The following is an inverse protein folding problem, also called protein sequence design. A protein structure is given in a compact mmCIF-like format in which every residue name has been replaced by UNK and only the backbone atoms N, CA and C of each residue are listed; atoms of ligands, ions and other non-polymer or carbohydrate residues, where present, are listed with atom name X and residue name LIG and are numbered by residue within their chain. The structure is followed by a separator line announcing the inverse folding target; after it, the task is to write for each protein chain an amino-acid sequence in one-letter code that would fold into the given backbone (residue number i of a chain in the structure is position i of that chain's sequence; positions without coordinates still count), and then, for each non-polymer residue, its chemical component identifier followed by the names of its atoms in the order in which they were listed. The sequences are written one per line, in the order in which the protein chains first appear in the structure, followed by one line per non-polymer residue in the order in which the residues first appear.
data_IF_228198148167
#
_entry.id   IF_228198148167
#
_cell.length_a   1.000
_cell.length_b   1.000
_cell.length_c   1.000
_cell.angle_alpha   90.00
_cell.angle_beta   90.00
_cell.angle_gamma   90.00
#
_symmetry.space_group_name_H-M   'P 1'
#
loop_
_entity.id
_entity.type
_entity.pdbx_description
1 polymer ?
#
# COMPACT_ATOMS: atom_id res chain seq x y z
N UNK A 1 40.56 -3.44 -7.06
CA UNK A 1 39.83 -3.40 -5.91
C UNK A 1 40.38 -5.15 -5.62
N UNK A 2 40.28 -4.90 -4.11
CA UNK A 2 40.17 -5.98 -3.19
C UNK A 2 38.61 -6.61 -2.56
N UNK A 3 39.11 -7.04 -1.59
CA UNK A 3 37.90 -7.96 -1.07
C UNK A 3 36.89 -5.65 -0.22
N UNK A 4 35.04 -6.27 -0.16
CA UNK A 4 34.65 -5.14 -0.02
C UNK A 4 33.47 -5.25 0.98
N UNK A 5 33.38 -4.36 1.78
CA UNK A 5 32.30 -4.42 2.39
C UNK A 5 30.90 -3.84 2.20
N UNK A 6 29.75 -4.16 1.72
CA UNK A 6 29.16 -3.19 1.34
C UNK A 6 27.72 -2.95 2.28
N UNK A 7 27.84 -1.75 3.00
CA UNK A 7 26.50 -1.22 3.90
C UNK A 7 25.61 -0.52 3.64
N UNK A 8 24.47 -0.87 3.19
CA UNK A 8 23.20 0.13 3.06
C UNK A 8 22.64 0.61 4.62
N UNK A 9 21.42 1.52 4.26
CA UNK A 9 20.40 1.16 5.40
C UNK A 9 19.37 1.02 4.51
N UNK A 10 18.55 0.11 5.93
CA UNK A 10 17.33 -0.09 5.26
C UNK A 10 16.48 0.39 6.11
N UNK A 11 15.11 0.79 6.14
CA UNK A 11 13.69 0.62 6.81
C UNK A 11 12.57 -0.30 7.06
N UNK A 12 12.18 -0.48 8.02
CA UNK A 12 10.89 -1.40 8.20
C UNK A 12 10.21 -1.31 9.09
N UNK A 13 8.54 -1.38 8.84
CA UNK A 13 7.50 -1.61 10.26
C UNK A 13 7.79 -2.64 11.21
N UNK A 14 7.65 -1.94 12.51
CA UNK A 14 7.56 -2.81 13.48
C UNK A 14 6.26 -2.76 14.79
N UNK A 15 5.56 -3.68 14.94
CA UNK A 15 4.76 -3.68 16.15
C UNK A 15 5.23 -3.13 17.31
N UNK A 16 4.79 -1.31 17.66
CA UNK A 16 5.22 -1.42 19.14
C UNK A 16 4.82 -2.46 20.06
N UNK A 17 5.91 -1.92 21.37
CA UNK A 17 5.88 -2.86 22.16
C UNK A 17 4.81 -2.05 23.64
N UNK A 18 3.55 -2.01 23.48
CA UNK A 18 2.35 -1.69 23.62
C UNK A 18 2.02 -2.44 24.72
N UNK A 19 1.15 -1.91 25.77
CA UNK A 19 0.42 -2.85 26.41
C UNK A 19 -0.92 -3.27 25.69
N UNK A 20 -1.48 -4.04 25.59
CA UNK A 20 -2.92 -4.68 24.73
C UNK A 20 -3.49 -3.80 24.68
N UNK A 21 -4.07 -3.47 25.83
CA UNK A 21 -5.43 -2.20 25.98
C UNK A 21 -5.16 -0.95 25.05
N UNK A 22 -3.82 -0.89 25.33
CA UNK A 22 -3.37 1.21 24.76
C UNK A 22 -3.18 0.63 23.29
N UNK A 23 -2.96 -0.01 22.69
CA UNK A 23 -3.11 -0.93 21.29
C UNK A 23 -4.22 -1.11 20.68
N UNK A 24 -5.15 -1.67 21.36
CA UNK A 24 -6.44 -1.99 20.86
C UNK A 24 -7.27 -0.03 21.03
N UNK A 25 -7.07 0.46 21.98
CA UNK A 25 -7.40 1.70 22.03
C UNK A 25 -6.56 2.90 20.81
N UNK A 26 -5.60 2.41 20.70
CA UNK A 26 -4.87 3.05 19.24
C UNK A 26 -5.46 2.64 17.56
N UNK A 27 -5.80 1.17 17.65
CA UNK A 27 -6.38 0.52 16.72
C UNK A 27 -7.93 1.46 16.44
N UNK A 28 -8.34 1.80 17.41
CA UNK A 28 -9.84 2.07 17.38
C UNK A 28 -10.07 3.44 17.28
N UNK A 29 -9.01 4.19 17.54
CA UNK A 29 -9.32 5.65 17.76
C UNK A 29 -9.72 6.29 18.78
N UNK A 30 -10.42 5.61 19.96
CA UNK A 30 -10.94 5.76 21.31
C UNK A 30 -10.62 5.19 22.24
N UNK A 31 -11.24 5.88 23.29
CA UNK A 31 -10.97 5.01 24.88
C UNK A 31 -11.79 3.72 24.69
N UNK A 32 -11.55 2.82 24.84
CA UNK A 32 -12.31 1.16 25.00
C UNK A 32 -13.47 0.82 26.87
N UNK A 33 -12.62 2.14 27.07
CA UNK A 33 -13.60 1.77 28.56
C UNK A 33 -15.16 2.39 28.54
N UNK A 34 -15.18 3.44 27.96
CA UNK A 34 -16.64 4.27 27.88
C UNK A 34 -17.72 3.56 27.10
N UNK A 35 -17.33 2.50 25.78
CA UNK A 35 -18.20 2.46 24.75
C UNK A 35 -18.21 0.46 25.17
N UNK A 36 -18.94 -0.52 24.85
CA UNK A 36 -18.53 -1.74 24.51
C UNK A 36 -18.41 -1.38 22.83
N UNK A 37 -17.36 -2.66 22.55
CA UNK A 37 -16.64 -3.61 21.64
C UNK A 37 -17.94 -3.74 20.89
N UNK A 38 -17.90 -3.27 19.06
CA UNK A 38 -19.22 -3.25 18.67
C UNK A 38 -18.29 -4.84 17.76
N UNK A 39 -19.13 -6.04 17.04
CA UNK A 39 -18.99 -6.64 16.15
C UNK A 39 -17.84 -6.50 15.26
N UNK A 40 -18.25 -5.36 14.67
CA UNK A 40 -16.87 -4.51 14.10
C UNK A 40 -15.30 -4.07 14.26
N UNK A 41 -15.67 -3.90 15.46
CA UNK A 41 -14.74 -3.62 16.30
C UNK A 41 -13.83 -5.12 17.01
N UNK A 42 -14.60 -5.88 17.39
CA UNK A 42 -13.62 -7.28 17.34
C UNK A 42 -13.46 -7.82 16.52
N UNK A 43 -14.07 -7.69 14.88
CA UNK A 43 -13.07 -8.04 13.83
C UNK A 43 -11.98 -7.26 13.75
N UNK A 44 -12.19 -6.16 13.47
CA UNK A 44 -10.38 -5.22 13.99
C UNK A 44 -10.02 -5.98 14.32
N UNK A 45 -9.94 -5.91 15.71
CA UNK A 45 -9.23 -6.59 16.94
C UNK A 45 -8.45 -7.44 16.69
N UNK A 46 -9.28 -8.61 16.14
CA UNK A 46 -9.04 -9.95 15.96
C UNK A 46 -7.81 -10.41 14.75
N UNK A 47 -8.31 -9.26 13.62
CA UNK A 47 -7.46 -9.38 12.47
C UNK A 47 -5.64 -8.80 13.10
N UNK A 48 -5.90 -7.66 13.81
CA UNK A 48 -4.48 -6.86 13.80
C UNK A 48 -3.62 -7.72 14.95
N UNK A 49 -4.59 -8.20 15.97
CA UNK A 49 -3.61 -8.88 17.35
C UNK A 49 -3.28 -10.58 16.69
N UNK A 50 -3.89 -11.34 16.00
CA UNK A 50 -3.92 -12.69 15.64
C UNK A 50 -2.56 -13.16 14.82
N UNK A 51 -1.65 -13.75 15.56
CA UNK A 51 -0.23 -13.92 15.67
C UNK A 51 0.30 -13.28 16.09
N UNK A 52 0.29 -12.16 16.81
CA UNK A 52 0.89 -11.24 17.71
C UNK A 52 1.37 -12.06 19.00
N UNK A 53 2.59 -11.66 19.22
CA UNK A 53 3.93 -12.45 20.65
C UNK A 53 2.85 -11.43 21.43
N UNK A 54 3.33 -11.52 22.47
CA UNK A 54 2.38 -10.95 24.00
C UNK A 54 3.38 -11.53 24.96
N UNK A 55 3.76 -10.70 26.03
CA UNK A 55 4.22 -11.15 27.57
C UNK A 55 2.96 -11.30 28.76
N UNK A 56 3.24 -11.95 29.63
CA UNK A 56 2.40 -12.14 30.74
C UNK A 56 3.16 -10.81 31.66
N UNK A 57 1.87 -10.07 32.39
CA UNK A 57 2.50 -8.86 33.37
C UNK A 57 1.89 -9.40 35.08
N UNK A 58 0.78 -10.28 34.53
CA UNK A 58 0.31 -10.48 36.00
C UNK A 58 1.28 -10.96 37.06
N UNK A 59 2.73 -11.40 36.74
CA UNK A 59 3.47 -13.14 37.26
C UNK A 59 4.52 -12.70 37.71
N UNK A 60 4.59 -11.01 38.60
CA UNK A 60 5.35 -10.51 39.25
C UNK A 60 7.26 -10.79 38.07
N UNK A 61 7.75 -11.09 38.42
CA UNK A 61 9.16 -10.99 37.47
C UNK A 61 9.14 -11.85 36.41
N UNK A 62 8.26 -12.96 36.42
CA UNK A 62 7.98 -13.94 35.39
C UNK A 62 7.17 -13.63 33.96
N UNK A 63 8.08 -13.56 32.82
CA UNK A 63 7.29 -12.63 31.67
C UNK A 63 7.37 -13.62 30.19
N UNK A 64 6.49 -15.05 30.72
CA UNK A 64 6.00 -15.84 29.91
C UNK A 64 5.55 -15.02 28.62
N UNK A 65 5.68 -15.65 27.66
CA UNK A 65 5.11 -14.98 26.45
C UNK A 65 4.49 -16.18 25.64
N UNK A 66 3.65 -15.72 24.69
CA UNK A 66 2.23 -15.98 24.22
C UNK A 66 2.11 -15.97 22.67
N UNK A 67 1.87 -16.43 22.05
CA UNK A 67 0.95 -16.45 20.46
C UNK A 67 -0.09 -16.02 20.09
N UNK A 68 -1.07 -15.34 20.05
CA UNK A 68 -2.20 -15.13 20.32
C UNK A 68 -2.93 -15.87 19.05
N UNK A 69 -3.83 -16.81 19.11
CA UNK A 69 -4.77 -17.18 17.83
C UNK A 69 -5.58 -16.66 17.71
N UNK A 70 -6.54 -15.88 18.61
CA UNK A 70 -7.83 -15.48 18.47
C UNK A 70 -7.79 -14.42 19.75
N UNK A 71 -9.16 -14.25 19.79
CA UNK A 71 -10.43 -13.60 20.54
C UNK A 71 -11.40 -14.12 21.26
N UNK A 72 -12.31 -14.15 22.42
CA UNK A 72 -13.38 -14.93 23.13
C UNK A 72 -14.34 -14.29 22.37
N UNK A 73 -15.62 -15.23 22.34
CA UNK A 73 -16.82 -14.87 21.92
C UNK A 73 -17.66 -14.11 23.20
N UNK A 74 -17.31 -14.84 24.44
CA UNK A 74 -17.60 -13.79 25.90
C UNK A 74 -16.96 -12.70 26.31
N UNK A 75 -17.23 -11.91 27.19
CA UNK A 75 -16.89 -10.92 27.91
C UNK A 75 -16.17 -11.54 28.65
N UNK A 76 -14.55 -10.90 29.49
CA UNK A 76 -13.89 -11.27 30.25
C UNK A 76 -14.79 -11.79 31.76
N UNK A 77 -15.93 -10.99 32.14
CA UNK A 77 -16.75 -11.40 33.29
C UNK A 77 -17.38 -12.41 33.10
N UNK A 78 -17.76 -12.80 32.03
CA UNK A 78 -19.14 -14.11 31.69
C UNK A 78 -18.15 -15.13 31.18
N UNK A 79 -16.69 -15.64 31.05
CA UNK A 79 -16.02 -16.18 31.10
C UNK A 79 -15.59 -16.93 31.48
N UNK A 80 -15.65 -18.36 31.26
CA UNK A 80 -15.15 -19.85 32.59
C UNK A 80 -14.97 -20.50 31.90
N UNK A 81 -13.48 -21.56 32.74
CA UNK A 81 -13.10 -22.33 32.32
C UNK A 81 -12.71 -23.19 33.36
N UNK A 82 -12.43 -24.63 32.92
CA UNK A 82 -11.86 -25.75 33.70
C UNK A 82 -10.36 -25.16 34.36
N UNK A 83 -10.14 -25.64 35.47
CA UNK A 83 -8.77 -24.83 36.25
C UNK A 83 -8.05 -26.13 36.51
N UNK A 84 -8.54 -27.17 36.58
CA UNK A 84 -8.24 -28.61 36.62
C UNK A 84 -9.04 -29.68 36.00
N UNK A 85 -8.27 -30.97 36.14
CA UNK A 85 -8.93 -32.23 35.26
C UNK A 85 -9.52 -32.72 36.28
N UNK A 86 -10.19 -32.23 37.45
CA UNK A 86 -11.52 -32.77 38.55
C UNK A 86 -12.65 -31.84 38.37
N UNK A 87 -12.41 -31.33 37.21
CA UNK A 87 -13.60 -30.13 36.42
C UNK A 87 -13.96 -29.03 37.58
N UNK A 88 -13.14 -28.27 37.94
CA UNK A 88 -13.28 -27.35 38.81
C UNK A 88 -13.76 -25.95 38.16
N UNK A 89 -14.39 -25.62 37.45
CA UNK A 89 -14.94 -24.27 36.86
C UNK A 89 -14.69 -23.07 37.60
N UNK A 90 -14.01 -21.95 37.02
CA UNK A 90 -13.78 -21.11 37.67
C UNK A 90 -14.02 -19.54 36.54
N UNK A 91 -14.20 -18.70 36.55
CA UNK A 91 -14.60 -17.28 35.77
C UNK A 91 -13.48 -17.04 35.78
N UNK A 92 -13.09 -16.04 34.57
CA UNK A 92 -11.60 -15.56 34.47
C UNK A 92 -11.07 -14.39 35.50
N UNK A 93 -11.76 -13.37 35.88
CA UNK A 93 -11.83 -12.71 36.63
C UNK A 93 -11.77 -13.24 38.14
N UNK A 94 -12.69 -14.20 38.55
CA UNK A 94 -12.35 -14.75 39.99
C UNK A 94 -11.25 -15.72 39.59
N UNK A 95 -10.07 -16.76 39.10
CA UNK A 95 -9.25 -17.40 39.35
C UNK A 95 -8.07 -16.16 38.96
N UNK A 96 -8.04 -14.67 38.10
CA UNK A 96 -6.72 -14.01 38.15
C UNK A 96 -7.10 -13.19 40.10
N UNK A 97 -8.15 -12.99 40.44
CA UNK A 97 -8.36 -12.32 41.67
C UNK A 97 -7.32 -13.22 42.59
N UNK A 98 -8.26 -14.61 43.14
CA UNK A 98 -7.81 -15.50 43.93
C UNK A 98 -6.49 -16.13 43.85
N UNK A 99 -5.93 -15.91 42.29
CA UNK A 99 -4.50 -16.71 41.96
C UNK A 99 -3.64 -16.38 42.39
N UNK A 100 -3.48 -14.30 42.06
CA UNK A 100 -2.21 -13.36 41.31
C UNK A 100 -3.05 -12.08 42.44
N UNK A 101 -4.01 -11.87 43.29
CA UNK A 101 -4.92 -10.59 44.13
C UNK A 101 -4.86 -9.69 42.58
N UNK A 102 -4.77 -9.77 41.46
CA UNK A 102 -4.95 -9.12 40.14
C UNK A 102 -7.03 -8.83 40.03
N UNK A 103 -7.27 -7.27 40.36
CA UNK A 103 -8.61 -7.16 40.12
C UNK A 103 -8.63 -6.38 38.30
N UNK A 104 -9.39 -7.61 37.62
CA UNK A 104 -9.51 -6.94 36.02
C UNK A 104 -10.37 -5.53 36.26
N UNK A 105 -10.05 -4.87 35.55
CA UNK A 105 -10.85 -3.62 35.41
C UNK A 105 -11.95 -3.59 34.10
N UNK A 106 -11.14 -4.04 32.95
CA UNK A 106 -12.18 -4.12 31.99
C UNK A 106 -12.53 -5.52 31.76
N UNK A 107 -13.64 -5.97 32.44
CA UNK A 107 -14.14 -6.89 32.68
C UNK A 107 -15.22 -7.10 31.18
N UNK A 108 -15.68 -5.69 30.65
CA UNK A 108 -16.82 -6.16 29.47
C UNK A 108 -15.89 -6.64 28.21
N UNK A 109 -14.44 -6.14 28.08
CA UNK A 109 -13.79 -6.89 27.07
C UNK A 109 -13.35 -8.71 26.56
N UNK A 110 -13.44 -9.08 25.48
CA UNK A 110 -12.83 -9.85 25.38
C UNK A 110 -11.26 -10.40 26.11
N UNK A 111 -11.02 -11.68 25.97
CA UNK A 111 -9.68 -12.35 26.51
C UNK A 111 -9.10 -12.75 25.46
N UNK A 112 -7.56 -12.32 25.35
CA UNK A 112 -7.09 -13.11 24.49
C UNK A 112 -6.76 -14.68 24.39
N UNK A 113 -7.39 -15.24 23.13
CA UNK A 113 -6.84 -16.97 23.14
C UNK A 113 -5.37 -16.75 22.86
N UNK A 114 -4.96 -18.04 23.70
CA UNK A 114 -3.65 -18.13 23.06
C UNK A 114 -3.29 -19.73 23.53
N UNK A 115 -2.46 -20.19 22.97
CA UNK A 115 -1.91 -22.04 23.57
C UNK A 115 -2.24 -22.71 22.44
N UNK A 116 -2.60 -24.06 22.86
CA UNK A 116 -3.41 -25.28 22.04
C UNK A 116 -4.83 -25.05 21.85
N UNK A 117 -5.25 -24.99 20.29
CA UNK A 117 -7.13 -24.94 20.04
C UNK A 117 -7.45 -26.09 21.24
N UNK A 118 -7.01 -27.22 21.45
CA UNK A 118 -7.49 -28.30 22.02
C UNK A 118 -7.47 -27.79 23.59
N UNK A 119 -6.95 -26.98 23.90
CA UNK A 119 -6.73 -26.40 25.49
C UNK A 119 -6.70 -24.65 25.40
N UNK A 120 -7.45 -24.48 25.26
CA UNK A 120 -6.76 -22.62 24.72
C UNK A 120 -6.68 -22.27 26.21
N UNK A 121 -5.39 -21.18 26.51
CA UNK A 121 -5.43 -20.31 27.62
C UNK A 121 -5.97 -18.98 27.20
N UNK A 122 -6.53 -18.53 28.47
CA UNK A 122 -7.70 -17.11 27.70
C UNK A 122 -6.74 -16.08 29.11
N UNK A 123 -6.28 -15.17 28.56
CA UNK A 123 -5.79 -13.86 29.00
C UNK A 123 -6.38 -13.03 28.78
N UNK A 124 -6.65 -11.73 29.60
CA UNK A 124 -7.30 -10.74 30.05
C UNK A 124 -6.30 -9.92 28.98
N UNK A 125 -6.95 -8.77 28.52
CA UNK A 125 -6.35 -7.63 27.55
C UNK A 125 -4.91 -7.12 28.66
N UNK A 126 -5.59 -6.60 29.86
CA UNK A 126 -4.67 -5.41 30.58
C UNK A 126 -3.47 -6.12 31.34
N UNK A 127 -3.77 -7.81 31.42
CA UNK A 127 -2.34 -8.70 31.77
C UNK A 127 -1.27 -8.70 30.67
N UNK A 128 -1.49 -8.44 29.18
CA UNK A 128 -0.48 -8.70 28.39
C UNK A 128 0.12 -7.57 27.48
N UNK A 129 1.29 -7.32 27.50
CA UNK A 129 2.53 -6.42 26.36
C UNK A 129 2.88 -7.18 25.54
N UNK A 130 2.28 -6.52 24.43
CA UNK A 130 3.30 -6.86 22.90
C UNK A 130 4.80 -7.04 23.12
N UNK A 131 5.35 -8.08 22.59
CA UNK A 131 6.71 -8.16 22.55
C UNK A 131 7.41 -7.55 21.70
N UNK A 132 8.45 -6.95 22.32
CA UNK A 132 9.53 -5.80 20.95
C UNK A 132 10.02 -7.04 20.05
N UNK A 133 10.61 -6.05 18.84
CA UNK A 133 11.09 -6.36 17.69
C UNK A 133 10.20 -7.28 16.85
N UNK A 134 8.56 -7.25 16.65
CA UNK A 134 7.86 -7.99 15.85
C UNK A 134 7.48 -7.28 14.46
N UNK A 135 8.63 -7.93 13.60
CA UNK A 135 8.15 -6.87 12.41
C UNK A 135 6.54 -7.03 11.96
N UNK A 136 6.47 -5.96 11.09
CA UNK A 136 4.48 -5.92 10.70
C UNK A 136 4.95 -6.67 9.28
N UNK A 137 4.36 -8.12 8.83
CA UNK A 137 4.57 -8.01 7.22
C UNK A 137 3.42 -7.95 6.98
N UNK A 138 1.98 -7.73 7.10
CA UNK A 138 0.94 -7.06 6.67
C UNK A 138 1.42 -5.69 5.71
N UNK A 139 0.33 -5.62 4.58
CA UNK A 139 0.35 -4.55 3.74
C UNK A 139 0.04 -3.54 4.80
N UNK A 140 0.83 -2.28 4.66
CA UNK A 140 0.65 -0.89 5.15
C UNK A 140 -0.50 -0.18 4.55
N UNK A 141 -1.32 0.47 5.74
CA UNK A 141 -2.38 1.28 4.82
C UNK A 141 -1.93 2.52 4.18
N UNK A 142 -2.38 3.78 3.46
CA UNK A 142 -1.85 4.98 2.66
C UNK A 142 -1.06 5.78 3.74
N UNK A 143 -1.64 5.86 4.70
CA UNK A 143 -1.04 6.90 5.52
C UNK A 143 0.50 6.64 6.16
N UNK A 144 0.11 4.81 6.48
CA UNK A 144 1.32 4.54 7.22
C UNK A 144 2.85 5.06 6.22
N UNK A 145 1.99 3.56 4.46
CA UNK A 145 3.12 3.81 3.66
C UNK A 145 3.72 5.43 3.31
N UNK A 146 2.55 6.63 3.33
CA UNK A 146 3.11 7.79 3.41
C UNK A 146 4.37 8.24 4.30
N UNK A 147 3.62 7.91 5.51
CA UNK A 147 4.67 8.32 6.71
C UNK A 147 6.15 7.71 6.72
N UNK A 148 5.81 6.47 5.85
CA UNK A 148 7.04 5.07 5.85
C UNK A 148 8.34 6.01 4.94
N UNK A 149 7.33 6.68 3.89
CA UNK A 149 8.45 7.20 2.52
C UNK A 149 8.63 8.53 3.45
N UNK A 150 8.20 9.24 3.54
CA UNK A 150 8.41 10.36 4.33
C UNK A 150 10.03 10.48 5.13
N UNK A 151 9.87 8.72 5.62
CA UNK A 151 11.79 8.60 6.75
C UNK A 151 12.45 8.12 5.82
N UNK A 152 11.72 7.24 4.78
CA UNK A 152 12.58 6.64 3.73
C UNK A 152 13.61 7.21 2.56
N UNK A 153 12.91 8.07 2.12
CA UNK A 153 12.94 9.61 0.60
C UNK A 153 13.96 10.37 0.92
N UNK A 154 15.36 9.96 1.61
CA UNK A 154 16.45 10.37 1.73
C UNK A 154 16.98 11.10 0.79
N UNK A 155 17.88 11.97 0.56
CA UNK A 155 18.72 12.73 -0.52
C UNK A 155 20.62 12.13 -0.18
N UNK A 156 20.46 12.28 -1.65
CA UNK A 156 22.13 11.04 -1.92
C UNK A 156 23.04 11.22 -0.33
N UNK A 157 23.26 12.80 -0.39
CA UNK A 157 24.55 13.24 0.29
C UNK A 157 23.66 12.82 2.18
N UNK A 158 22.36 13.09 2.43
CA UNK A 158 22.46 12.62 4.10
C UNK A 158 22.41 11.38 4.21
N UNK A 159 22.13 10.34 3.41
CA UNK A 159 22.19 8.69 2.85
C UNK A 159 23.97 8.44 3.51
N UNK A 160 24.69 9.19 2.77
CA UNK A 160 25.62 9.02 2.59
C UNK A 160 26.48 8.86 4.09
N UNK A 161 25.89 10.20 4.86
CA UNK A 161 26.27 10.29 5.99
C UNK A 161 25.65 9.39 6.77
N UNK A 162 24.61 9.28 7.17
CA UNK A 162 23.97 8.36 7.73
C UNK A 162 24.59 7.08 8.01
N UNK A 163 24.88 6.28 6.59
CA UNK A 163 25.64 5.10 5.89
C UNK A 163 27.19 5.08 7.08
N UNK A 164 27.97 6.56 6.80
CA UNK A 164 29.33 6.83 7.67
C UNK A 164 28.99 6.72 9.28
N UNK A 165 28.07 7.37 9.65
CA UNK A 165 27.83 7.62 10.79
C UNK A 165 27.72 6.18 11.77
N UNK A 166 26.85 5.14 11.04
CA UNK A 166 26.51 3.89 11.09
C UNK A 166 27.74 3.14 11.07
N UNK A 167 28.04 2.95 10.33
CA UNK A 167 29.90 2.42 10.34
C UNK A 167 30.93 2.69 11.34
N UNK A 168 31.14 4.25 11.75
CA UNK A 168 31.59 4.74 12.70
C UNK A 168 30.99 4.30 14.24
N UNK A 169 29.94 3.73 14.43
CA UNK A 169 29.22 3.66 15.55
C UNK A 169 29.34 2.02 15.78
N UNK A 170 28.85 1.09 14.31
CA UNK A 170 29.72 -0.50 14.76
C UNK A 170 30.82 -0.50 15.09
N UNK A 171 31.91 0.38 15.06
CA UNK A 171 33.34 0.25 15.47
C UNK A 171 33.67 -0.72 14.82
N UNK A 172 34.13 -1.37 13.76
CA UNK A 172 34.03 -2.95 13.40
C UNK A 172 35.85 -3.48 13.19
N UNK A 173 36.75 -2.19 13.74
CA UNK A 173 38.08 -2.15 13.93
C UNK A 173 38.07 -2.76 15.31
N UNK A 174 37.14 -2.66 16.52
CA UNK A 174 36.93 -3.60 17.36
C UNK A 174 36.07 -4.55 17.67
N UNK A 175 36.07 -5.42 16.40
CA UNK A 175 35.16 -6.73 16.54
C UNK A 175 36.33 -7.59 17.17
N UNK A 176 35.54 -8.00 17.88
CA UNK A 176 36.73 -9.37 18.52
C UNK A 176 36.96 -10.41 17.05
N UNK A 177 35.79 -10.78 16.97
CA UNK A 177 36.14 -11.99 15.52
C UNK A 177 36.72 -11.26 14.40
N UNK A 178 36.11 -10.01 13.68
CA UNK A 178 37.33 -9.38 12.82
C UNK A 178 38.37 -9.25 13.57
N UNK A 179 38.74 -9.01 14.75
CA UNK A 179 40.36 -9.36 14.88
C UNK A 179 41.35 -10.69 14.90
N UNK A 180 40.05 -11.85 15.45
CA UNK A 180 41.11 -12.60 15.60
C UNK A 180 41.05 -13.72 13.76
N UNK A 181 40.13 -12.92 12.91
CA UNK A 181 40.66 -13.52 11.83
C UNK A 181 41.60 -12.11 10.86
N UNK A 182 41.97 -11.35 11.69
CA UNK A 182 42.94 -10.43 10.73
C UNK A 182 42.34 -9.57 9.85
N UNK A 183 40.78 -9.16 9.90
CA UNK A 183 39.94 -8.36 9.01
C UNK A 183 40.18 -7.20 9.51
N UNK A 184 40.21 -6.07 8.88
CA UNK A 184 40.45 -4.73 9.07
C UNK A 184 39.54 -4.30 7.91
N UNK A 185 38.93 -3.43 8.53
CA UNK A 185 37.61 -2.76 7.53
C UNK A 185 37.82 -1.28 7.62
N UNK A 186 38.38 -0.55 6.89
CA UNK A 186 38.61 0.95 6.28
C UNK A 186 37.22 1.35 6.49
N UNK A 187 36.79 2.73 7.49
CA UNK A 187 36.08 3.52 7.58
C UNK A 187 35.56 4.62 6.26
N UNK A 188 36.45 4.90 5.64
CA UNK A 188 35.89 5.88 4.19
C UNK A 188 35.42 4.65 3.29
N UNK A 189 34.15 5.63 2.68
CA UNK A 189 34.10 5.55 1.22
C UNK A 189 34.68 4.84 -0.07
N UNK A 190 34.78 3.62 -0.50
CA UNK A 190 35.58 3.20 -1.49
C UNK A 190 35.49 4.21 -3.08
N UNK A 191 36.17 4.83 -3.18
CA UNK A 191 36.62 5.68 -4.29
C UNK A 191 36.75 4.97 -5.75
N UNK A 192 35.63 5.39 -6.55
CA UNK A 192 35.87 4.76 -7.79
C UNK A 192 35.69 5.57 -9.03
N UNK A 193 36.49 5.37 -10.16
CA UNK A 193 36.62 6.44 -11.02
C UNK A 193 35.46 6.33 -12.02
N UNK A 194 34.37 6.76 -12.27
CA UNK A 194 33.12 7.26 -13.00
C UNK A 194 33.36 8.14 -14.01
N UNK A 195 33.01 7.58 -15.37
CA UNK A 195 32.48 8.41 -16.55
C UNK A 195 30.84 9.05 -16.89
N UNK A 196 30.51 9.56 -17.10
CA UNK A 196 29.49 10.62 -17.44
C UNK A 196 28.99 10.78 -18.70
N UNK A 197 28.64 9.05 -19.35
CA UNK A 197 28.36 9.24 -21.14
C UNK A 197 27.56 10.49 -21.71
N UNK A 198 28.37 10.98 -22.87
CA UNK A 198 27.44 11.86 -23.05
C UNK A 198 26.03 11.39 -23.95
N UNK A 199 25.01 12.10 -23.88
CA UNK A 199 23.85 11.59 -23.78
C UNK A 199 23.13 11.23 -26.04
N UNK A 200 22.58 10.61 -25.87
CA UNK A 200 22.37 10.59 -27.47
C UNK A 200 21.21 11.26 -28.07
N UNK A 201 21.10 12.00 -28.77
CA UNK A 201 20.47 13.12 -29.68
C UNK A 201 19.34 12.16 -29.96
N UNK A 202 18.53 12.77 -29.47
CA UNK A 202 16.64 12.13 -29.98
C UNK A 202 16.47 12.90 -30.67
N UNK A 203 16.10 12.32 -32.17
CA UNK A 203 15.14 13.07 -33.31
C UNK A 203 13.91 13.28 -33.16
N UNK A 204 12.87 13.88 -33.26
CA UNK A 204 11.93 14.29 -33.98
C UNK A 204 11.35 14.35 -35.19
N UNK A 205 10.25 14.43 -35.76
CA UNK A 205 9.54 14.26 -36.94
C UNK A 205 9.95 16.16 -37.09
N UNK A 206 10.47 16.28 -39.16
CA UNK A 206 10.58 17.57 -39.70
C UNK A 206 9.82 18.47 -39.30
N UNK A 207 8.15 17.69 -39.10
CA UNK A 207 7.69 19.00 -39.48
C UNK A 207 6.82 19.88 -37.82
N UNK A 208 8.26 19.28 -36.87
CA UNK A 208 7.74 19.79 -35.47
C UNK A 208 8.41 21.30 -35.85
N UNK A 209 8.66 21.93 -34.64
CA UNK A 209 9.04 23.41 -34.48
C UNK A 209 10.51 23.08 -33.99
N UNK A 210 10.79 22.13 -33.11
CA UNK A 210 12.26 21.38 -32.85
C UNK A 210 12.28 19.88 -33.18
N UNK A 211 13.37 19.47 -34.10
CA UNK A 211 13.22 18.20 -34.74
C UNK A 211 14.39 17.35 -34.23
N UNK A 212 14.89 17.68 -33.31
CA UNK A 212 15.68 17.07 -32.30
C UNK A 212 16.30 17.51 -30.78
N UNK A 213 16.58 17.25 -29.88
CA UNK A 213 17.04 17.55 -28.71
C UNK A 213 18.03 16.93 -28.06
N UNK A 214 18.91 17.41 -27.14
CA UNK A 214 20.16 17.08 -26.58
C UNK A 214 19.40 17.07 -25.29
N UNK A 215 18.97 15.36 -24.47
CA UNK A 215 18.33 14.99 -23.15
C UNK A 215 19.56 16.08 -22.03
N UNK A 216 19.01 16.64 -21.07
CA UNK A 216 19.80 16.77 -20.23
C UNK A 216 19.12 16.51 -18.65
N UNK A 217 20.65 15.82 -17.74
CA UNK A 217 20.18 14.95 -16.89
C UNK A 217 19.38 13.87 -17.28
N UNK A 218 19.48 13.53 -18.23
CA UNK A 218 18.42 12.06 -18.56
C UNK A 218 17.06 12.70 -18.98
N UNK A 219 16.86 13.93 -18.67
CA UNK A 219 15.57 14.92 -19.26
C UNK A 219 15.20 15.39 -20.17
N UNK A 220 13.95 15.54 -20.71
CA UNK A 220 13.23 16.13 -22.15
C UNK A 220 12.09 16.09 -22.07
N UNK A 221 11.19 16.68 -22.68
CA UNK A 221 9.67 17.00 -23.22
C UNK A 221 9.02 17.30 -24.47
N UNK A 222 7.86 16.95 -24.57
CA UNK A 222 7.38 17.01 -26.45
C UNK A 222 7.64 18.31 -26.68
N UNK A 223 7.56 19.55 -25.71
CA UNK A 223 6.87 20.88 -25.99
C UNK A 223 7.61 21.02 -27.78
N UNK A 224 7.02 21.61 -28.46
CA UNK A 224 7.53 22.07 -29.48
C UNK A 224 7.71 20.45 -30.73
N UNK A 225 7.72 19.88 -29.99
CA UNK A 225 8.10 18.52 -31.15
C UNK A 225 7.18 17.94 -31.30
N UNK A 226 7.51 16.88 -32.59
CA UNK A 226 5.76 15.91 -33.26
C UNK A 226 6.53 14.61 -33.04
N UNK A 227 6.25 13.79 -32.95
CA UNK A 227 6.33 12.15 -33.16
C UNK A 227 6.24 11.63 -34.72
N UNK A 228 7.73 11.15 -34.50
CA UNK A 228 8.35 10.43 -35.72
C UNK A 228 7.19 9.76 -36.38
N UNK A 229 6.64 8.98 -35.64
CA UNK A 229 5.15 8.32 -36.60
C UNK A 229 4.55 8.24 -35.92
N UNK A 230 3.06 9.59 -35.98
CA UNK A 230 2.54 9.67 -35.40
C UNK A 230 0.85 8.54 -35.73
N UNK A 231 0.64 8.05 -34.55
CA UNK A 231 -0.61 6.89 -34.86
C UNK A 231 -2.12 7.75 -35.28
N UNK A 232 -2.64 7.02 -36.09
CA UNK A 232 -3.76 7.54 -36.68
C UNK A 232 -5.40 6.85 -35.77
N UNK A 233 -5.71 8.00 -34.75
CA UNK A 233 -6.72 7.46 -34.22
C UNK A 233 -8.11 8.28 -34.63
N UNK A 234 -8.65 7.47 -35.60
CA UNK A 234 -10.13 8.12 -36.24
C UNK A 234 -11.81 7.97 -35.69
N UNK A 235 -11.34 6.77 -34.89
CA UNK A 235 -13.11 6.39 -34.63
C UNK A 235 -12.61 5.97 -32.96
N UNK A 236 -13.08 6.87 -31.74
CA UNK A 236 -13.07 6.66 -30.71
C UNK A 236 -14.21 6.98 -29.99
N UNK A 237 -14.17 6.05 -28.28
CA UNK A 237 -15.29 7.31 -27.98
C UNK A 237 -14.91 6.82 -26.71
N UNK A 238 -15.82 7.74 -25.61
CA UNK A 238 -15.31 7.73 -24.12
C UNK A 238 -16.43 7.15 -23.40
N UNK A 239 -16.16 7.11 -21.73
CA UNK A 239 -17.12 6.32 -21.11
C UNK A 239 -16.26 6.96 -19.77
N UNK A 240 -17.24 7.73 -19.19
CA UNK A 240 -16.75 8.61 -17.25
C UNK A 240 -18.29 7.57 -16.37
N UNK A 241 -16.85 6.91 -15.79
CA UNK A 241 -17.41 6.06 -14.41
C UNK A 241 -17.27 7.29 -13.11
N UNK A 242 -16.54 8.34 -13.24
CA UNK A 242 -16.24 9.08 -12.47
C UNK A 242 -17.55 9.88 -11.91
N UNK A 243 -18.43 10.03 -10.72
CA UNK A 243 -19.46 10.44 -10.71
C UNK A 243 -19.35 12.14 -10.07
N UNK A 244 -17.70 12.47 -9.93
CA UNK A 244 -17.59 13.71 -9.67
C UNK A 244 -17.19 14.82 -10.75
N UNK A 245 -16.58 13.94 -12.24
CA UNK A 245 -16.66 14.30 -13.03
C UNK A 245 -17.96 14.53 -13.81
N UNK A 246 -18.17 16.25 -13.83
CA UNK A 246 -19.49 16.21 -15.06
C UNK A 246 -19.28 16.33 -16.35
N UNK A 247 -20.15 15.79 -16.84
CA UNK A 247 -20.26 15.50 -18.68
C UNK A 247 -19.47 16.39 -19.63
N UNK A 248 -19.82 17.82 -19.43
CA UNK A 248 -18.87 18.94 -20.20
C UNK A 248 -17.38 19.10 -19.52
N UNK A 249 -16.87 18.65 -18.21
CA UNK A 249 -15.80 18.87 -17.80
C UNK A 249 -14.93 17.51 -18.76
N UNK A 250 -15.88 16.32 -18.72
CA UNK A 250 -15.19 15.12 -19.28
C UNK A 250 -15.13 15.47 -21.37
N UNK A 251 -16.27 15.76 -21.91
CA UNK A 251 -16.12 16.28 -23.15
C UNK A 251 -14.90 17.04 -23.20
N UNK A 252 -14.43 18.38 -22.84
CA UNK A 252 -13.72 19.72 -22.48
C UNK A 252 -12.40 18.47 -22.35
N UNK A 253 -12.01 18.05 -21.93
CA UNK A 253 -10.88 17.38 -21.54
C UNK A 253 -10.61 16.00 -22.72
N UNK A 254 -11.48 15.22 -23.00
CA UNK A 254 -11.35 14.98 -24.75
C UNK A 254 -10.90 15.61 -26.05
N UNK A 255 -11.67 16.60 -25.68
CA UNK A 255 -11.38 17.46 -27.02
C UNK A 255 -9.72 17.74 -26.68
N UNK A 256 -9.44 18.77 -25.85
CA UNK A 256 -8.17 19.05 -25.14
C UNK A 256 -7.27 18.08 -25.91
N UNK A 257 -7.14 16.89 -25.25
CA UNK A 257 -6.47 15.62 -25.27
C UNK A 257 -5.93 15.29 -27.13
N UNK A 258 -7.08 15.29 -27.29
CA UNK A 258 -6.79 15.25 -29.27
C UNK A 258 -6.91 16.59 -29.53
N UNK A 259 -6.38 17.40 -29.60
CA UNK A 259 -5.74 18.71 -29.93
C UNK A 259 -4.64 18.43 -29.68
N UNK A 260 -4.23 18.09 -28.48
CA UNK A 260 -2.63 18.03 -27.80
C UNK A 260 -2.11 17.00 -28.79
N UNK A 261 -2.90 16.14 -28.88
CA UNK A 261 -2.30 14.72 -29.82
C UNK A 261 -2.07 15.23 -31.66
N UNK A 262 -3.02 15.68 -31.82
CA UNK A 262 -2.94 16.51 -33.32
C UNK A 262 -1.76 17.27 -32.86
N UNK A 263 -1.43 18.42 -31.83
CA UNK A 263 -0.01 19.16 -32.41
C UNK A 263 1.11 18.51 -31.72
N UNK A 264 0.89 17.18 -30.81
CA UNK A 264 2.71 16.38 -30.99
C UNK A 264 2.45 15.38 -32.20
N UNK A 265 1.96 15.29 -33.84
CA UNK A 265 1.82 14.75 -34.50
C UNK A 265 1.11 13.23 -34.45
N UNK A 266 0.15 13.15 -34.11
CA UNK A 266 -0.39 11.85 -34.53
C UNK A 266 -1.83 12.86 -34.93
N UNK A 267 -2.39 11.44 -36.10
CA UNK A 267 -3.70 12.26 -36.71
C UNK A 267 -5.17 11.87 -35.67
N UNK A 268 -5.43 12.36 -35.02
CA UNK A 268 -6.46 12.43 -33.78
C UNK A 268 -7.75 12.77 -34.39
N UNK A 269 -8.53 12.25 -34.11
CA UNK A 269 -10.07 13.07 -34.42
C UNK A 269 -10.68 13.51 -33.44
N UNK A 270 -11.06 15.40 -33.47
CA UNK A 270 -10.98 15.84 -32.37
C UNK A 270 -12.24 15.63 -31.53
N UNK A 271 -13.67 14.92 -32.12
CA UNK A 271 -14.35 14.67 -31.38
C UNK A 271 -14.92 12.92 -31.75
N UNK A 272 -15.28 12.62 -30.53
CA UNK A 272 -15.58 10.81 -30.29
C UNK A 272 -17.09 10.85 -31.65
N UNK A 273 -17.17 9.23 -31.78
CA UNK A 273 -18.06 8.52 -32.49
C UNK A 273 -19.03 8.88 -32.09
N UNK A 274 -19.32 9.61 -30.96
CA UNK A 274 -20.62 9.16 -30.20
C UNK A 274 -20.08 10.14 -28.76
N UNK A 275 -21.83 11.09 -27.98
CA UNK A 275 -21.13 11.46 -27.04
C UNK A 275 -20.91 10.99 -26.00
N UNK A 276 -20.16 11.29 -24.91
CA UNK A 276 -19.33 10.57 -23.84
C UNK A 276 -20.84 10.33 -22.87
N UNK A 277 -20.39 8.84 -22.30
CA UNK A 277 -21.70 7.68 -21.97
C UNK A 277 -21.02 8.23 -20.24
N UNK A 278 -21.93 8.45 -19.76
CA UNK A 278 -21.59 8.38 -17.65
C UNK A 278 -22.15 7.08 -17.37
N UNK A 279 -21.49 6.61 -16.85
CA UNK A 279 -21.97 5.43 -16.36
C UNK A 279 -21.43 5.01 -14.64
N UNK A 280 -22.30 3.85 -13.67
CA UNK A 280 -21.69 4.01 -12.73
C UNK A 280 -20.81 2.45 -12.65
N UNK A 281 -19.75 2.86 -11.34
CA UNK A 281 -18.90 1.68 -11.62
C UNK A 281 -19.39 0.30 -11.50
N UNK A 282 -20.62 0.02 -11.06
CA UNK A 282 -21.33 -1.27 -10.67
C UNK A 282 -21.69 -2.26 -12.05
N UNK A 283 -21.38 -1.20 -13.34
CA UNK A 283 -22.21 -1.32 -13.95
C UNK A 283 -20.85 -1.70 -15.52
N UNK A 284 -19.81 -1.72 -15.13
CA UNK A 284 -18.80 -1.60 -15.66
C UNK A 284 -19.12 -2.49 -17.07
N UNK A 285 -18.87 -3.32 -16.84
CA UNK A 285 -19.06 -5.11 -18.19
C UNK A 285 -20.32 -4.16 -19.29
N UNK A 286 -21.71 -3.98 -18.19
CA UNK A 286 -22.78 -3.62 -19.33
C UNK A 286 -22.42 -2.34 -19.92
N UNK A 287 -21.98 -1.07 -19.61
CA UNK A 287 -21.38 0.48 -19.73
C UNK A 287 -20.35 -0.22 -21.21
N UNK A 288 -19.26 -1.32 -20.88
CA UNK A 288 -18.29 -1.16 -21.95
C UNK A 288 -18.97 -1.85 -23.34
N UNK A 289 -19.73 -2.93 -23.04
CA UNK A 289 -20.06 -3.80 -24.25
C UNK A 289 -21.30 -2.88 -24.99
N UNK A 290 -22.00 -2.07 -24.05
CA UNK A 290 -23.22 -1.41 -24.75
C UNK A 290 -22.74 -0.50 -25.67
N UNK A 291 -21.47 0.38 -25.02
CA UNK A 291 -20.69 1.05 -25.80
C UNK A 291 -20.15 0.52 -26.73
N UNK A 292 -19.73 -0.01 -27.14
CA UNK A 292 -18.74 -1.12 -27.90
C UNK A 292 -19.86 -1.07 -29.60
N UNK A 293 -20.74 -1.44 -28.62
CA UNK A 293 -21.64 -2.09 -30.00
C UNK A 293 -22.49 -0.81 -30.64
N UNK A 294 -22.83 0.41 -29.91
CA UNK A 294 -23.37 1.31 -30.01
C UNK A 294 -22.15 2.33 -30.79
N UNK A 295 -21.15 2.13 -30.78
CA UNK A 295 -19.49 2.69 -31.59
C UNK A 295 -19.59 2.01 -33.18
N UNK A 296 -19.86 0.67 -33.17
CA UNK A 296 -19.91 -0.36 -34.59
C UNK A 296 -21.32 0.29 -35.21
N UNK A 297 -22.11 0.20 -34.81
CA UNK A 297 -23.37 0.63 -35.17
C UNK A 297 -23.46 2.45 -35.91
N UNK A 298 -22.66 3.23 -34.69
CA UNK A 298 -22.59 4.51 -35.54
C UNK A 298 -21.73 4.44 -36.36
N UNK A 299 -20.64 3.97 -36.80
CA UNK A 299 -19.63 3.90 -37.55
C UNK A 299 -20.08 4.27 -38.61
N UNK A 300 -19.45 4.88 -39.79
CA UNK A 300 -19.32 4.91 -41.52
C UNK A 300 -18.09 4.46 -42.36
N UNK A 301 -18.27 3.05 -43.04
CA UNK A 301 -19.16 2.17 -42.77
C UNK A 301 -19.13 1.13 -41.55
N UNK A 302 -20.39 1.25 -41.08
CA UNK A 302 -21.17 0.01 -40.31
C UNK A 302 -20.12 -1.33 -40.32
N UNK A 303 -19.62 -1.33 -38.64
CA UNK A 303 -19.10 -2.47 -38.34
C UNK A 303 -17.20 -2.00 -38.11
N UNK A 304 -17.15 -0.68 -38.43
CA UNK A 304 -15.97 -0.29 -38.45
C UNK A 304 -15.34 -0.35 -36.84
N UNK A 305 -14.35 -0.90 -36.32
CA UNK A 305 -13.91 -1.50 -35.16
C UNK A 305 -13.60 0.49 -34.48
N UNK A 306 -13.32 0.04 -33.01
CA UNK A 306 -13.13 1.54 -32.54
C UNK A 306 -11.29 1.31 -32.26
N UNK A 307 -10.75 2.38 -33.06
CA UNK A 307 -9.02 2.67 -32.56
C UNK A 307 -8.99 2.62 -31.05
N UNK A 308 -9.56 3.55 -30.22
CA UNK A 308 -9.32 3.59 -28.46
C UNK A 308 -10.82 3.92 -28.29
N UNK A 309 -10.41 3.29 -26.79
CA UNK A 309 -11.72 3.76 -25.83
C UNK A 309 -10.90 4.04 -24.49
N UNK A 310 -11.43 5.70 -24.16
CA UNK A 310 -11.76 6.28 -23.28
C UNK A 310 -12.11 6.02 -21.92
N UNK A 311 -11.74 5.50 -21.00
CA UNK A 311 -12.04 5.23 -20.01
C UNK A 311 -11.63 6.30 -18.74
N UNK A 312 -12.59 7.02 -18.07
CA UNK A 312 -12.33 8.12 -16.99
C UNK A 312 -13.07 7.23 -15.87
N UNK A 313 -11.83 6.86 -15.05
CA UNK A 313 -12.33 6.04 -13.24
C UNK A 313 -12.17 7.26 -12.15
N UNK A 314 -12.89 7.17 -11.33
CA UNK A 314 -12.86 7.94 -9.98
C UNK A 314 -11.15 7.50 -9.45
N UNK A 315 -11.04 8.38 -8.39
CA UNK A 315 -9.73 8.04 -7.55
C UNK A 315 -9.45 6.95 -6.78
N UNK A 316 -10.94 6.59 -6.14
CA UNK A 316 -10.26 5.42 -5.55
C UNK A 316 -11.20 4.34 -6.41
N UNK A 317 -10.41 3.87 -7.27
CA UNK A 317 -11.12 2.73 -8.00
C UNK A 317 -10.97 1.30 -7.90
N UNK A 318 -10.71 0.96 -6.77
CA UNK A 318 -10.74 -0.25 -5.60
C UNK A 318 -10.53 -1.13 -7.22
N UNK A 319 -11.18 -2.13 -7.19
CA UNK A 319 -11.16 -3.32 -8.10
C UNK A 319 -12.01 -2.89 -9.56
N UNK A 320 -12.25 -1.73 -9.57
CA UNK A 320 -12.99 -1.72 -11.38
C UNK A 320 -11.84 -1.48 -11.90
N UNK A 321 -10.20 -0.90 -12.22
CA UNK A 321 -8.97 -1.08 -12.74
C UNK A 321 -8.99 -2.26 -13.51
N UNK A 322 -8.79 -2.64 -12.00
CA UNK A 322 -9.04 -4.61 -12.05
C UNK A 322 -9.67 -5.52 -13.31
N UNK A 323 -10.95 -5.28 -12.71
CA UNK A 323 -12.15 -5.56 -14.07
C UNK A 323 -12.08 -5.01 -15.03
N UNK A 324 -11.89 -3.82 -15.13
CA UNK A 324 -11.51 -3.32 -16.90
C UNK A 324 -10.48 -3.60 -17.97
N UNK A 325 -9.44 -3.99 -17.18
CA UNK A 325 -7.86 -4.68 -18.05
C UNK A 325 -8.47 -6.33 -17.60
N UNK A 326 -9.23 -6.82 -17.03
CA UNK A 326 -9.72 -8.10 -17.29
C UNK A 326 -10.81 -8.27 -18.58
N UNK A 327 -11.36 -7.14 -18.60
CA UNK A 327 -12.50 -7.50 -19.76
C UNK A 327 -12.30 -7.01 -20.84
N UNK A 328 -10.65 -6.12 -20.72
CA UNK A 328 -10.08 -5.56 -21.97
C UNK A 328 -9.24 -6.57 -22.89
N UNK A 329 -9.03 -7.60 -21.91
CA UNK A 329 -8.27 -8.59 -22.58
C UNK A 329 -7.96 -9.27 -23.95
N UNK A 330 -9.75 -9.54 -24.13
CA UNK A 330 -10.66 -10.13 -25.36
C UNK A 330 -11.10 -8.99 -26.22
N UNK A 331 -10.86 -8.06 -26.10
CA UNK A 331 -11.75 -7.25 -27.20
C UNK A 331 -11.44 -6.06 -28.03
N UNK A 332 -9.95 -5.25 -27.33
CA UNK A 332 -9.43 -4.01 -28.25
C UNK A 332 -8.24 -2.74 -27.68
N UNK A 333 -7.66 -1.98 -28.12
CA UNK A 333 -6.69 -1.20 -27.69
C UNK A 333 -7.48 0.04 -26.68
N UNK A 334 -7.35 0.16 -25.92
CA UNK A 334 -7.67 0.92 -24.69
C UNK A 334 -6.72 1.75 -23.93
N UNK A 335 -7.04 3.41 -23.65
CA UNK A 335 -6.36 3.90 -22.35
C UNK A 335 -7.07 4.28 -21.30
N UNK A 336 -6.62 4.09 -20.25
CA UNK A 336 -7.22 4.24 -18.76
C UNK A 336 -6.73 5.79 -18.11
N UNK A 337 -7.30 6.21 -18.10
CA UNK A 337 -7.52 8.01 -17.59
C UNK A 337 -7.49 8.03 -15.83
N UNK A 338 -7.18 8.20 -15.02
CA UNK A 338 -7.39 8.71 -13.43
C UNK A 338 -7.95 10.01 -13.48
N UNK A 339 -9.13 9.91 -12.79
CA UNK A 339 -9.54 11.37 -11.93
C UNK A 339 -8.64 12.63 -11.71
N UNK A 340 -7.31 12.02 -11.48
CA UNK A 340 -6.84 13.14 -11.26
C UNK A 340 -6.28 14.35 -12.05
N UNK A 341 -6.34 14.06 -13.31
CA UNK A 341 -6.21 14.36 -14.50
C UNK A 341 -6.89 16.43 -15.04
N UNK A 342 -8.44 16.27 -14.02
CA UNK A 342 -9.82 16.44 -14.33
C UNK A 342 -9.79 17.22 -13.42
N UNK A 343 -9.54 17.63 -11.90
CA UNK A 343 -9.64 18.58 -11.16
C UNK A 343 -9.03 19.90 -11.43
#
# INVERSE_FOLDING_TARGET
MGLSLNIDMSSTAFIEPLPVIEFVAQLLCRDISVRPLTDSDRVKIKKALRGVKVEVTHRGNMRRKYRISGLTSQATRELSFPVDDRGTVKTVVQYFLETYGFNIQHTTLPCLQVGNQQRPNYLPMEVCKIVEGQRYSKRLNEKQITALLKVTCQRPQEREKDILQTVHHNAYYEDPYAQEFGIKIDEQLASVEARVLPPPRLKYHDSGREKDVLPRVGQWNMMNKKMVNGGRVSHWACINFSRNVQDNAAKVFCHELAIMCQISGMNFAPEPVLPVLSARPEHVERALKARYHDAMNASKPPGKELDLLIVILPDNNGSLYGEFVRLNLDWYPSVVLQNMFLR
#
